data_IF_971917508856
#
_entry.id   IF_971917508856
#
_cell.length_a   1.000
_cell.length_b   1.000
_cell.length_c   1.000
_cell.angle_alpha   90.00
_cell.angle_beta   90.00
_cell.angle_gamma   90.00
#
_symmetry.space_group_name_H-M   'P 1'
#
loop_
_entity.id
_entity.type
_entity.pdbx_description
1 polymer ?
#
# COMPACT_ATOMS: atom_id res chain seq x y z
N UNK A 1 15.72 13.87 43.81
CA UNK A 1 16.23 12.33 43.59
C UNK A 1 15.25 11.40 44.62
N UNK A 2 14.53 11.29 45.93
CA UNK A 2 13.82 10.61 46.30
C UNK A 2 12.98 10.41 46.04
N UNK A 3 11.99 11.63 45.40
CA UNK A 3 10.69 11.58 44.71
C UNK A 3 10.85 10.94 43.17
N UNK A 4 11.98 11.00 42.14
CA UNK A 4 12.08 10.41 41.30
C UNK A 4 12.61 9.20 41.36
N UNK A 5 13.07 8.52 42.30
CA UNK A 5 12.95 7.10 42.96
C UNK A 5 11.84 6.17 42.82
N UNK A 6 10.92 7.31 43.93
CA UNK A 6 10.03 6.44 44.27
C UNK A 6 9.37 6.35 42.61
N UNK A 7 9.05 7.25 42.29
CA UNK A 7 8.02 7.43 40.99
C UNK A 7 9.13 7.27 39.93
N UNK A 8 9.62 6.34 39.81
CA UNK A 8 10.59 5.57 38.62
C UNK A 8 10.86 6.73 37.86
N UNK A 9 11.32 7.88 37.97
CA UNK A 9 12.39 8.47 36.92
C UNK A 9 10.90 9.57 36.82
N UNK A 10 10.09 9.80 37.30
CA UNK A 10 9.01 10.73 37.00
C UNK A 10 8.73 11.71 38.67
N UNK A 11 8.58 13.07 38.44
CA UNK A 11 8.30 13.87 39.79
C UNK A 11 7.63 15.05 39.07
N UNK A 12 6.48 15.10 40.20
CA UNK A 12 5.49 16.77 39.59
C UNK A 12 5.89 17.39 40.99
N UNK A 13 6.07 18.98 40.57
CA UNK A 13 6.77 19.43 41.79
C UNK A 13 4.94 20.45 41.36
N UNK A 14 4.62 20.86 42.25
CA UNK A 14 3.23 21.77 42.53
C UNK A 14 4.05 23.15 42.82
N UNK A 15 4.26 24.15 42.58
CA UNK A 15 4.23 25.62 42.75
C UNK A 15 2.82 26.23 43.07
N UNK A 16 2.93 26.51 44.97
CA UNK A 16 2.01 26.91 44.87
C UNK A 16 2.73 28.37 45.42
N UNK A 17 3.67 29.12 44.84
CA UNK A 17 3.48 30.53 45.42
C UNK A 17 2.81 31.54 44.80
N UNK A 18 2.05 31.21 43.49
CA UNK A 18 0.73 32.15 43.25
C UNK A 18 -0.40 31.52 43.76
N UNK A 19 -1.00 31.51 45.23
CA UNK A 19 -1.95 30.90 45.60
C UNK A 19 -3.82 30.79 44.50
N UNK A 20 -3.64 32.25 44.02
CA UNK A 20 -4.84 32.17 43.70
C UNK A 20 -4.54 31.34 42.11
N UNK A 21 -3.18 30.98 41.67
CA UNK A 21 -2.77 30.13 40.37
C UNK A 21 -2.19 29.04 41.04
N UNK A 22 -2.16 28.05 41.14
CA UNK A 22 -1.39 26.78 41.18
C UNK A 22 -0.80 26.27 40.49
N UNK A 23 0.06 25.95 39.95
CA UNK A 23 0.96 25.53 38.62
C UNK A 23 1.62 23.70 39.37
N UNK A 24 1.55 22.82 37.76
CA UNK A 24 2.30 21.89 38.93
C UNK A 24 3.04 21.11 36.82
N UNK A 25 4.37 21.43 37.65
CA UNK A 25 5.61 21.14 36.71
C UNK A 25 5.82 19.72 36.66
N UNK A 26 6.02 18.85 35.77
CA UNK A 26 5.91 17.79 34.94
C UNK A 26 8.18 17.88 35.13
N UNK A 27 8.77 16.75 35.23
CA UNK A 27 9.91 16.52 35.16
C UNK A 27 10.23 14.77 34.91
N UNK A 28 10.74 14.24 34.35
CA UNK A 28 11.12 12.87 33.90
C UNK A 28 12.93 12.54 33.33
N UNK A 29 13.32 11.56 33.69
CA UNK A 29 14.57 11.60 34.00
C UNK A 29 14.52 10.23 32.66
N UNK A 30 13.27 9.75 31.97
CA UNK A 30 13.25 9.04 30.45
C UNK A 30 13.41 10.27 29.63
N UNK A 31 13.51 10.04 28.30
CA UNK A 31 13.06 10.40 27.04
C UNK A 31 11.53 10.07 26.45
N UNK A 32 10.44 10.84 27.57
CA UNK A 32 9.43 10.03 27.66
C UNK A 32 8.37 11.28 27.78
N UNK A 33 7.52 11.76 26.76
CA UNK A 33 6.64 12.66 26.93
C UNK A 33 5.47 12.60 27.85
N UNK A 34 5.19 13.39 28.75
CA UNK A 34 3.94 12.96 29.94
C UNK A 34 2.87 13.17 29.22
N UNK A 35 2.77 14.14 28.48
CA UNK A 35 1.40 14.47 27.71
C UNK A 35 0.66 14.10 26.75
N UNK A 36 1.58 13.33 25.48
CA UNK A 36 0.90 12.85 24.76
C UNK A 36 1.93 10.90 24.75
N UNK A 37 2.39 11.10 25.63
CA UNK A 37 2.48 9.47 25.56
C UNK A 37 4.22 9.03 24.92
N UNK A 38 4.57 9.69 24.24
CA UNK A 38 5.76 9.24 23.35
C UNK A 38 6.77 9.04 23.93
N UNK A 39 7.80 8.01 23.93
CA UNK A 39 9.07 7.39 24.50
C UNK A 39 10.03 7.30 23.15
N UNK A 40 10.95 7.95 23.80
CA UNK A 40 12.04 7.40 22.38
C UNK A 40 13.34 6.85 23.17
N UNK A 41 13.98 5.65 22.58
CA UNK A 41 14.91 4.78 23.28
C UNK A 41 16.20 5.70 23.31
N UNK A 42 17.11 5.51 24.12
CA UNK A 42 18.52 5.67 24.32
C UNK A 42 18.91 6.28 23.20
N UNK A 43 19.39 7.83 23.23
CA UNK A 43 20.31 8.38 22.04
C UNK A 43 21.88 7.86 22.36
N UNK A 44 22.05 6.73 21.24
CA UNK A 44 23.14 6.27 21.08
C UNK A 44 23.69 6.88 19.23
N UNK A 45 24.53 6.41 19.05
CA UNK A 45 25.46 6.86 17.63
C UNK A 45 24.25 6.07 16.34
N UNK A 46 24.25 5.07 17.11
CA UNK A 46 23.38 3.69 16.01
C UNK A 46 22.24 4.61 15.50
N UNK A 47 21.67 4.98 16.78
CA UNK A 47 20.12 5.75 16.56
C UNK A 47 19.83 6.53 15.47
N UNK A 48 21.07 6.96 14.99
CA UNK A 48 20.91 8.39 13.81
C UNK A 48 21.77 7.50 12.71
N UNK A 49 22.22 6.10 12.62
CA UNK A 49 22.36 5.48 11.78
C UNK A 49 21.06 4.79 10.76
N UNK A 50 21.20 5.31 9.30
CA UNK A 50 20.10 4.52 8.31
C UNK A 50 20.83 3.17 8.01
N UNK A 51 22.00 3.23 8.44
CA UNK A 51 22.68 1.48 8.12
C UNK A 51 22.47 0.53 9.32
N UNK A 52 21.85 0.79 10.03
CA UNK A 52 21.58 0.10 11.29
C UNK A 52 19.68 -0.18 11.61
N UNK A 53 19.80 -1.07 12.06
CA UNK A 53 18.14 -1.45 11.95
C UNK A 53 17.40 -0.50 13.34
N UNK A 54 17.91 0.22 14.11
CA UNK A 54 17.65 1.34 15.05
C UNK A 54 17.63 2.75 14.42
N UNK A 55 18.57 2.60 13.42
CA UNK A 55 17.96 4.02 12.70
C UNK A 55 17.33 3.85 11.66
N UNK A 56 17.51 3.10 10.77
CA UNK A 56 16.49 2.86 9.89
C UNK A 56 14.91 3.36 9.66
N UNK A 57 14.51 3.66 9.00
CA UNK A 57 12.84 3.77 8.86
C UNK A 57 12.90 2.82 8.19
N UNK A 58 11.36 2.35 9.09
CA UNK A 58 10.94 1.02 9.02
C UNK A 58 10.34 0.68 7.40
N UNK A 59 9.43 1.94 6.94
CA UNK A 59 9.12 2.28 5.42
C UNK A 59 10.06 1.58 4.48
N UNK A 60 10.98 2.21 4.89
CA UNK A 60 12.15 2.17 3.60
C UNK A 60 13.53 1.36 3.96
N UNK A 61 13.37 0.70 5.03
CA UNK A 61 14.75 -0.06 5.66
C UNK A 61 16.04 1.02 5.50
N UNK A 62 15.80 2.26 5.38
CA UNK A 62 16.50 3.25 5.59
C UNK A 62 17.62 3.41 4.24
N UNK A 63 16.95 3.36 2.99
CA UNK A 63 17.11 3.39 1.57
C UNK A 63 16.71 5.31 1.20
N UNK A 64 15.93 5.36 2.38
CA UNK A 64 15.24 6.72 1.97
C UNK A 64 14.33 7.09 0.83
N UNK A 65 13.89 5.60 -0.14
CA UNK A 65 12.95 5.29 -1.34
C UNK A 65 12.09 4.29 -0.94
N UNK A 66 11.19 4.19 -1.95
CA UNK A 66 10.25 3.26 -1.94
C UNK A 66 10.12 3.07 -3.63
N UNK A 67 10.16 1.92 -3.67
CA UNK A 67 9.54 1.94 -5.26
C UNK A 67 7.83 1.42 -5.47
N UNK A 68 7.53 2.33 -6.29
CA UNK A 68 6.09 2.34 -5.82
C UNK A 68 5.88 1.97 -7.91
N UNK A 69 4.76 1.48 -8.03
CA UNK A 69 3.38 1.14 -9.26
C UNK A 69 3.08 2.51 -9.81
N UNK A 70 3.69 2.86 -10.84
CA UNK A 70 2.89 4.21 -11.30
C UNK A 70 2.15 3.82 -12.27
N UNK A 71 0.94 4.45 -12.32
CA UNK A 71 -0.13 4.04 -13.22
C UNK A 71 -0.17 4.97 -14.18
N UNK A 72 0.94 5.66 -14.72
CA UNK A 72 0.99 5.92 -16.37
C UNK A 72 1.98 5.45 -17.06
N UNK A 73 2.68 4.52 -16.05
CA UNK A 73 3.69 3.66 -16.91
C UNK A 73 3.23 2.19 -16.88
N UNK A 74 1.90 1.63 -16.29
CA UNK A 74 1.05 0.75 -16.45
C UNK A 74 -0.19 0.88 -17.75
N UNK A 75 -0.69 2.18 -17.76
CA UNK A 75 -1.59 2.60 -18.95
C UNK A 75 -0.78 4.00 -19.92
N UNK A 76 0.35 3.47 -20.59
CA UNK A 76 1.41 4.33 -21.41
C UNK A 76 0.84 5.14 -22.92
N UNK A 77 -0.50 4.33 -23.13
CA UNK A 77 -1.11 4.72 -24.29
C UNK A 77 -2.50 5.18 -24.05
N UNK A 78 -2.88 5.61 -23.30
CA UNK A 78 -4.80 6.37 -22.91
C UNK A 78 -5.46 5.85 -24.11
N UNK A 79 -4.90 5.97 -25.62
CA UNK A 79 -5.90 5.89 -26.71
C UNK A 79 -5.74 4.72 -26.84
N UNK A 80 -5.52 3.48 -26.56
CA UNK A 80 -5.64 2.33 -26.85
C UNK A 80 -6.81 1.80 -26.24
N UNK A 81 -7.72 0.98 -26.67
CA UNK A 81 -9.06 0.28 -25.66
C UNK A 81 -7.90 -1.32 -25.07
N UNK A 82 -8.89 -1.65 -24.18
CA UNK A 82 -8.18 -2.52 -23.22
C UNK A 82 -7.94 -3.80 -24.24
N UNK A 83 -8.36 -4.26 -25.21
CA UNK A 83 -8.26 -5.27 -26.05
C UNK A 83 -7.45 -5.31 -27.13
N UNK A 84 -6.75 -4.01 -27.24
CA UNK A 84 -5.29 -3.75 -28.06
C UNK A 84 -4.41 -3.67 -26.73
N UNK A 85 -4.40 -4.04 -25.38
CA UNK A 85 -3.23 -4.16 -24.65
C UNK A 85 -3.08 -3.00 -24.26
N UNK A 86 -4.00 -1.77 -24.02
CA UNK A 86 -3.62 -0.65 -23.05
C UNK A 86 -2.88 -0.65 -22.02
N UNK A 87 -3.25 -1.62 -21.25
CA UNK A 87 -2.79 -2.20 -19.81
C UNK A 87 -1.22 -2.96 -20.32
N UNK A 88 -0.20 -2.18 -19.68
CA UNK A 88 1.10 -2.89 -19.88
C UNK A 88 1.77 -4.14 -19.11
N UNK A 89 1.82 -5.22 -18.71
CA UNK A 89 2.25 -6.11 -17.32
C UNK A 89 1.05 -6.69 -17.21
N UNK A 90 -0.15 -6.46 -17.67
CA UNK A 90 -0.85 -7.37 -17.22
C UNK A 90 -1.01 -8.57 -18.70
N UNK A 91 -0.85 -9.49 -18.32
CA UNK A 91 -1.22 -10.98 -19.46
C UNK A 91 -2.82 -11.01 -19.98
N UNK A 92 -2.76 -10.12 -20.88
CA UNK A 92 -3.56 -9.67 -22.11
C UNK A 92 -4.03 -10.33 -23.03
N UNK A 93 -2.40 -10.86 -23.65
CA UNK A 93 -2.08 -11.35 -24.57
C UNK A 93 -2.89 -12.91 -24.94
N UNK A 94 -3.44 -13.22 -24.09
CA UNK A 94 -4.15 -14.34 -24.11
C UNK A 94 -5.44 -13.89 -23.97
N UNK A 95 -6.11 -14.01 -25.27
CA UNK A 95 -7.61 -13.91 -24.96
C UNK A 95 -8.70 -14.97 -23.96
N UNK A 96 -7.94 -16.06 -24.47
CA UNK A 96 -8.25 -17.44 -23.49
C UNK A 96 -7.59 -17.84 -22.13
N UNK A 97 -6.55 -17.03 -21.55
CA UNK A 97 -6.42 -16.79 -20.54
C UNK A 97 -7.18 -16.46 -18.97
N UNK A 98 -7.06 -16.91 -18.28
CA UNK A 98 -7.68 -16.42 -16.97
C UNK A 98 -7.76 -14.40 -16.50
N UNK A 99 -6.72 -14.28 -16.93
CA UNK A 99 -6.87 -12.70 -16.38
C UNK A 99 -7.34 -11.59 -17.80
N UNK A 100 -7.33 -11.69 -18.79
CA UNK A 100 -8.51 -11.50 -19.88
C UNK A 100 -9.55 -11.81 -19.32
N UNK A 101 -10.06 -13.13 -19.06
CA UNK A 101 -11.73 -13.23 -18.80
C UNK A 101 -11.83 -12.65 -17.74
N UNK A 102 -11.18 -12.90 -16.87
CA UNK A 102 -11.83 -12.10 -15.37
C UNK A 102 -11.59 -10.37 -15.30
N UNK A 103 -10.84 -9.90 -16.37
CA UNK A 103 -10.87 -8.22 -16.54
C UNK A 103 -12.19 -8.22 -17.33
N UNK A 104 -12.61 -8.92 -18.39
CA UNK A 104 -13.78 -8.93 -19.06
C UNK A 104 -15.19 -9.56 -18.19
N UNK A 105 -14.87 -10.24 -17.00
CA UNK A 105 -16.23 -9.85 -16.35
C UNK A 105 -16.28 -9.16 -15.32
N UNK A 106 -15.02 -8.53 -14.75
CA UNK A 106 -15.51 -7.37 -14.10
C UNK A 106 -15.43 -6.10 -14.93
N UNK A 107 -15.23 -6.04 -15.92
CA UNK A 107 -15.32 -4.92 -16.81
C UNK A 107 -17.22 -4.91 -17.52
N UNK A 108 -17.68 -6.01 -17.71
CA UNK A 108 -19.29 -6.47 -18.04
C UNK A 108 -19.66 -5.91 -16.50
N UNK A 109 -19.24 -5.98 -15.11
CA UNK A 109 -19.96 -5.94 -14.19
C UNK A 109 -19.86 -4.35 -13.79
N UNK A 110 -19.02 -3.66 -13.71
CA UNK A 110 -18.69 -2.18 -13.69
C UNK A 110 -19.24 -1.04 -14.80
N UNK A 111 -19.31 -2.13 -15.37
CA UNK A 111 -20.16 -1.21 -17.05
C UNK A 111 -19.02 -0.82 -17.71
N UNK A 112 -17.49 -1.34 -17.54
CA UNK A 112 -16.31 -0.81 -18.32
C UNK A 112 -15.99 -0.72 -19.68
N UNK A 113 -15.98 0.28 -20.97
CA UNK A 113 -16.06 -0.61 -22.14
C UNK A 113 -15.02 -1.41 -22.25
N UNK A 114 -14.52 -1.98 -22.91
CA UNK A 114 -13.27 -2.98 -23.57
C UNK A 114 -13.41 -2.71 -24.33
N UNK A 115 -13.79 -1.48 -25.34
CA UNK A 115 -13.51 -1.61 -27.04
C UNK A 115 -13.60 -0.43 -27.15
N UNK A 116 -13.39 0.29 -26.55
CA UNK A 116 -13.34 2.14 -26.30
C UNK A 116 -11.47 2.51 -25.33
N UNK A 117 -11.53 3.20 -25.78
CA UNK A 117 -10.26 4.11 -25.72
C UNK A 117 -10.09 4.28 -24.08
N UNK A 118 -8.82 4.13 -23.15
CA UNK A 118 -8.95 4.05 -21.93
C UNK A 118 -8.85 5.83 -21.60
N UNK A 119 -8.67 6.70 -22.38
CA UNK A 119 -9.44 7.86 -22.07
C UNK A 119 -10.61 8.42 -21.61
N UNK A 120 -11.40 7.27 -22.26
CA UNK A 120 -12.87 7.40 -22.51
C UNK A 120 -13.30 7.40 -21.04
N UNK A 121 -12.43 6.41 -20.21
CA UNK A 121 -13.35 5.65 -18.75
C UNK A 121 -13.33 7.10 -18.23
N UNK A 122 -14.13 7.03 -17.20
CA UNK A 122 -14.35 8.22 -15.77
C UNK A 122 -13.55 7.82 -15.10
N UNK A 123 -13.27 8.49 -13.69
CA UNK A 123 -12.30 8.01 -12.67
C UNK A 123 -12.47 6.88 -11.88
N UNK A 124 -14.03 6.62 -12.16
CA UNK A 124 -14.38 5.17 -11.01
C UNK A 124 -14.04 4.18 -12.00
N UNK A 125 -14.23 4.21 -13.06
CA UNK A 125 -13.92 3.07 -14.21
C UNK A 125 -12.53 2.67 -13.84
N UNK A 126 -11.46 3.99 -14.21
CA UNK A 126 -10.45 3.38 -13.99
C UNK A 126 -9.90 2.91 -12.75
N UNK A 127 -10.42 3.52 -11.82
CA UNK A 127 -9.91 3.25 -10.63
C UNK A 127 -10.31 1.40 -10.37
N UNK A 128 -11.61 1.38 -10.58
CA UNK A 128 -11.73 -0.40 -10.86
C UNK A 128 -10.87 -0.94 -11.44
N UNK A 129 -10.87 -0.35 -12.95
CA UNK A 129 -9.59 -1.24 -13.33
C UNK A 129 -8.23 -1.33 -12.87
N UNK A 130 -7.99 -0.02 -12.46
CA UNK A 130 -6.29 -0.18 -11.70
C UNK A 130 -6.46 -0.55 -10.23
N UNK A 131 -7.28 -0.20 -9.74
CA UNK A 131 -7.10 -0.41 -8.04
C UNK A 131 -8.34 -2.14 -7.41
N UNK A 132 -8.71 -1.94 -8.42
CA UNK A 132 -10.01 -3.44 -8.06
C UNK A 132 -11.29 -2.77 -7.24
N UNK A 133 -12.19 -4.11 -7.51
CA UNK A 133 -13.48 -3.92 -6.96
C UNK A 133 -13.76 -3.24 -5.42
N UNK A 134 -12.60 -3.44 -4.45
CA UNK A 134 -12.75 -3.17 -3.07
C UNK A 134 -13.52 -4.43 -2.55
N UNK A 135 -14.63 -4.17 -1.30
CA UNK A 135 -15.26 -5.31 -0.98
C UNK A 135 -16.54 -5.95 -2.44
N UNK A 136 -16.78 -5.33 -3.39
CA UNK A 136 -17.69 -5.99 -4.02
C UNK A 136 -17.23 -7.30 -4.76
N UNK A 137 -17.87 -8.04 -4.91
CA UNK A 137 -17.59 -9.23 -5.63
C UNK A 137 -18.76 -9.46 -7.43
N UNK A 138 -17.52 -9.83 -7.96
CA UNK A 138 -17.98 -9.75 -9.51
C UNK A 138 -17.90 -11.79 -9.89
N UNK A 139 -19.30 -12.12 -10.32
CA UNK A 139 -19.43 -13.25 -10.84
C UNK A 139 -18.79 -13.21 -12.09
N UNK A 140 -17.23 -14.53 -12.11
CA UNK A 140 -16.87 -14.45 -13.27
C UNK A 140 -16.89 -16.05 -13.88
N UNK A 141 -17.44 -16.06 -15.15
CA UNK A 141 -17.59 -17.27 -16.01
C UNK A 141 -16.25 -16.93 -16.94
N UNK A 142 -15.37 -18.72 -16.17
CA UNK A 142 -14.63 -18.73 -17.04
C UNK A 142 -14.27 -19.96 -18.23
N UNK A 143 -14.09 -20.09 -19.22
CA UNK A 143 -13.31 -21.50 -20.04
C UNK A 143 -11.94 -21.86 -19.47
N UNK A 144 -12.13 -23.47 -19.25
CA UNK A 144 -10.52 -24.10 -18.34
C UNK A 144 -9.94 -23.81 -20.15
N UNK A 145 -8.97 -24.86 -19.99
CA UNK A 145 -8.12 -25.15 -21.02
C UNK A 145 -8.73 -26.51 -21.97
N UNK A 146 -9.27 -27.19 -20.96
CA UNK A 146 -10.35 -28.40 -21.65
C UNK A 146 -11.58 -27.86 -22.02
N UNK A 147 -11.82 -27.00 -22.28
CA UNK A 147 -13.54 -26.10 -22.81
C UNK A 147 -14.61 -26.68 -21.58
N UNK A 148 -14.06 -26.68 -20.40
CA UNK A 148 -15.23 -26.72 -19.11
C UNK A 148 -15.21 -25.59 -18.77
N UNK A 149 -17.05 -25.06 -18.63
CA UNK A 149 -16.75 -23.61 -18.48
C UNK A 149 -16.98 -23.85 -16.53
N UNK A 150 -16.72 -22.54 -15.90
CA UNK A 150 -16.68 -22.69 -14.79
C UNK A 150 -16.85 -21.56 -14.04
N UNK A 151 -17.99 -21.26 -13.23
CA UNK A 151 -18.46 -20.31 -12.54
C UNK A 151 -18.11 -20.01 -11.16
N UNK A 152 -17.07 -19.20 -10.56
CA UNK A 152 -17.00 -18.81 -8.92
C UNK A 152 -17.12 -17.07 -9.07
N UNK A 153 -17.40 -16.55 -7.44
CA UNK A 153 -17.18 -15.08 -7.16
C UNK A 153 -15.85 -14.76 -7.38
N UNK A 154 -15.75 -14.24 -7.08
CA UNK A 154 -14.71 -13.28 -6.28
C UNK A 154 -14.13 -11.73 -6.36
N UNK A 155 -13.73 -11.75 -6.03
CA UNK A 155 -12.85 -9.94 -5.72
C UNK A 155 -11.95 -9.51 -6.56
N UNK A 156 -12.47 -8.50 -7.80
CA UNK A 156 -11.77 -7.76 -8.71
C UNK A 156 -10.38 -7.55 -8.06
N UNK A 157 -9.17 -7.98 -7.88
CA UNK A 157 -8.13 -6.81 -6.84
C UNK A 157 -7.41 -6.27 -7.48
N UNK A 158 -7.46 -5.83 -8.90
CA UNK A 158 -7.55 -4.66 -9.93
C UNK A 158 -5.71 -4.38 -10.49
N UNK A 159 -5.30 -4.18 -11.22
CA UNK A 159 -4.29 -4.87 -12.01
C UNK A 159 -2.87 -3.69 -11.20
N UNK A 160 -3.12 -3.22 -10.21
CA UNK A 160 -2.00 -2.44 -10.06
C UNK A 160 -1.90 -3.06 -8.53
N UNK A 161 -2.87 -4.00 -7.92
CA UNK A 161 -2.84 -5.04 -6.25
C UNK A 161 -2.04 -6.16 -7.08
N UNK A 162 -2.44 -6.83 -7.86
CA UNK A 162 -1.97 -7.91 -8.85
C UNK A 162 -0.24 -7.68 -9.10
N UNK A 163 -0.15 -7.02 -9.79
CA UNK A 163 1.05 -6.48 -9.89
C UNK A 163 2.33 -6.16 -8.32
N UNK A 164 1.82 -5.59 -7.83
CA UNK A 164 2.53 -5.38 -6.76
C UNK A 164 2.97 -6.85 -5.94
N UNK A 165 1.21 -7.48 -5.74
CA UNK A 165 1.98 -8.19 -5.05
C UNK A 165 2.74 -9.58 -6.17
N UNK A 166 2.83 -9.94 -7.47
CA UNK A 166 3.49 -10.67 -8.09
C UNK A 166 4.80 -10.18 -8.13
N UNK A 167 5.39 -9.04 -7.69
CA UNK A 167 6.64 -8.34 -7.62
C UNK A 167 7.01 -8.76 -6.45
N UNK A 168 6.04 -8.79 -5.22
CA UNK A 168 6.74 -8.82 -3.85
C UNK A 168 6.75 -10.68 -3.62
N UNK A 169 6.01 -11.57 -4.22
CA UNK A 169 5.88 -12.84 -4.11
C UNK A 169 6.63 -13.22 -5.32
N UNK A 170 6.98 -12.69 -6.09
CA UNK A 170 7.86 -13.68 -7.11
C UNK A 170 9.46 -14.03 -6.48
N UNK A 171 10.14 -15.31 -6.77
CA UNK A 171 11.25 -15.65 -6.38
C UNK A 171 12.20 -15.45 -7.92
N UNK A 172 11.46 -15.47 -9.19
CA UNK A 172 12.13 -15.29 -10.02
C UNK A 172 12.68 -13.94 -10.55
N UNK A 173 14.24 -13.40 -10.48
CA UNK A 173 15.28 -12.04 -11.16
C UNK A 173 14.71 -11.99 -12.26
N UNK A 174 14.47 -12.50 -13.37
CA UNK A 174 13.62 -12.09 -14.74
C UNK A 174 12.25 -11.81 -15.01
N UNK A 175 11.34 -12.45 -13.72
CA UNK A 175 9.74 -11.86 -13.48
C UNK A 175 9.94 -10.65 -12.64
N UNK A 176 10.99 -9.99 -11.97
CA UNK A 176 11.18 -8.89 -11.40
C UNK A 176 11.33 -7.91 -11.95
N UNK A 177 13.03 -8.50 -12.50
CA UNK A 177 13.49 -7.17 -13.45
C UNK A 177 12.29 -6.68 -14.84
N UNK A 178 11.44 -7.63 -15.10
CA UNK A 178 10.63 -7.53 -16.12
C UNK A 178 9.27 -6.38 -15.73
N UNK A 179 9.26 -6.35 -14.40
CA UNK A 179 8.28 -5.68 -13.80
C UNK A 179 8.82 -4.18 -12.95
N UNK A 180 9.89 -4.06 -13.27
CA UNK A 180 11.03 -2.90 -13.27
C UNK A 180 11.38 -2.07 -14.47
N UNK A 181 10.98 -2.69 -15.31
CA UNK A 181 11.13 -2.05 -16.89
C UNK A 181 9.71 -1.81 -16.96
#
# INVERSE_FOLDING_TARGET
>A
ETALRLGSGIVIINDVTDTANPRDDLYSEHLYCPYDGTSIPDIEPRTFSFNSPHGACPACQGLGTKKELDDDLIVPNKDLTLAEGAVVAWPTDDKQGYYWQLLQAAAAHFGIPTNKPIKTLNDAQMRVLLHGSGEETVSVTYLNREGEERRYETRYEGVVPNLERRYRETTSDYVREKLEE
#
